data_IF_058675074390
#
_entry.id   IF_058675074390
#
_cell.length_a   1.000
_cell.length_b   1.000
_cell.length_c   1.000
_cell.angle_alpha   90.00
_cell.angle_beta   90.00
_cell.angle_gamma   90.00
#
_symmetry.space_group_name_H-M   'P 1'
#
loop_
_entity.id
_entity.type
_entity.pdbx_description
1 polymer ?
#
# COMPACT_ATOMS: atom_id res chain seq x y z
N UNK A 1 -13.50 -5.05 5.91
CA UNK A 1 -11.74 -5.19 6.72
C UNK A 1 -11.52 -5.44 8.15
N UNK A 2 -11.20 -6.55 8.21
CA UNK A 2 -10.96 -6.73 9.65
C UNK A 2 -9.51 -6.36 10.50
N UNK A 3 -9.83 -5.35 11.71
CA UNK A 3 -8.80 -5.09 12.43
C UNK A 3 -8.20 -6.14 13.57
N UNK A 4 -7.39 -6.72 13.73
CA UNK A 4 -6.68 -7.70 14.75
C UNK A 4 -5.89 -6.94 15.53
N UNK A 5 -5.59 -6.98 16.80
CA UNK A 5 -4.62 -6.14 17.62
C UNK A 5 -3.68 -7.26 17.67
N UNK A 6 -2.69 -7.61 17.49
CA UNK A 6 -1.80 -8.55 18.21
C UNK A 6 -0.82 -7.96 18.70
N UNK A 7 -0.17 -8.87 19.91
CA UNK A 7 1.19 -7.76 21.08
C UNK A 7 2.78 -8.13 20.11
N UNK A 8 2.84 -9.27 19.47
CA UNK A 8 3.92 -9.61 19.11
C UNK A 8 4.34 -9.67 17.05
N UNK A 9 2.98 -9.34 16.69
CA UNK A 9 2.97 -9.52 15.50
C UNK A 9 2.50 -7.98 15.28
N UNK A 10 2.89 -7.12 13.93
CA UNK A 10 3.87 -7.41 12.89
C UNK A 10 5.25 -7.52 13.83
N UNK A 11 6.54 -7.73 13.33
CA UNK A 11 7.60 -7.72 13.75
C UNK A 11 8.50 -6.58 13.57
N UNK A 12 8.79 -6.24 14.70
CA UNK A 12 9.91 -5.03 14.76
C UNK A 12 9.95 -4.35 13.47
N UNK A 13 9.60 -2.97 13.56
CA UNK A 13 9.85 -1.76 11.75
C UNK A 13 8.09 -1.24 11.90
N UNK A 14 7.24 -1.95 11.92
CA UNK A 14 5.60 -1.79 11.22
C UNK A 14 4.94 -1.91 12.17
N UNK A 15 4.05 -0.68 12.03
CA UNK A 15 2.89 -0.57 13.16
C UNK A 15 1.80 -1.21 13.09
N UNK A 16 1.27 -1.23 11.85
CA UNK A 16 0.33 -1.99 11.29
C UNK A 16 1.02 -2.52 9.85
N UNK A 17 0.57 -4.23 9.67
CA UNK A 17 0.11 -4.71 7.64
C UNK A 17 -0.80 -5.17 7.96
N UNK A 18 -1.09 -5.34 6.60
CA UNK A 18 -2.31 -6.25 6.00
C UNK A 18 -2.08 -7.08 5.26
N UNK A 19 -2.44 -8.31 4.95
CA UNK A 19 -2.50 -9.70 4.72
C UNK A 19 -4.15 -10.12 4.45
N UNK A 20 -4.40 -10.20 3.14
CA UNK A 20 -5.44 -10.05 2.65
C UNK A 20 -7.08 -9.89 2.98
N UNK A 21 -6.77 -8.21 3.69
CA UNK A 21 -7.73 -7.45 3.89
C UNK A 21 -7.73 -7.73 5.22
N UNK A 22 -7.13 -8.43 6.15
CA UNK A 22 -6.73 -8.35 7.47
C UNK A 22 -5.64 -7.96 7.88
N UNK A 23 -6.07 -6.48 8.74
CA UNK A 23 -4.65 -5.85 9.26
C UNK A 23 -4.74 -6.33 10.73
N UNK A 24 -3.47 -6.26 10.62
CA UNK A 24 -2.28 -6.68 11.96
C UNK A 24 -1.85 -5.57 12.76
N UNK A 25 -2.08 -5.32 14.03
CA UNK A 25 -1.69 -4.00 14.62
C UNK A 25 -1.33 -4.54 15.93
N UNK A 26 -0.31 -3.49 16.02
CA UNK A 26 0.24 -3.54 17.92
C UNK A 26 -0.37 -2.82 18.07
N UNK A 27 -1.04 -1.35 17.84
CA UNK A 27 -1.78 -0.39 18.99
C UNK A 27 -2.93 -0.18 18.20
N UNK A 28 -3.00 0.86 18.27
CA UNK A 28 -4.46 2.09 17.88
C UNK A 28 -3.60 2.77 16.63
N UNK A 29 -4.18 2.55 15.65
CA UNK A 29 -4.36 3.05 14.05
C UNK A 29 -5.25 4.66 13.72
N UNK A 30 -4.56 5.57 13.92
CA UNK A 30 -5.13 7.10 13.55
C UNK A 30 -6.05 6.37 11.96
N UNK A 31 -7.10 6.98 11.84
CA UNK A 31 -7.71 7.33 10.66
C UNK A 31 -7.33 7.46 9.53
N UNK A 32 -5.71 7.94 9.17
CA UNK A 32 -4.91 7.75 8.18
C UNK A 32 -4.49 6.41 7.67
N UNK A 33 -4.07 6.30 8.94
CA UNK A 33 -3.09 4.64 8.67
C UNK A 33 -4.32 3.93 8.40
N UNK A 34 -5.59 3.62 9.07
CA UNK A 34 -6.89 2.93 8.84
C UNK A 34 -7.13 3.14 7.38
N UNK A 35 -6.99 4.13 6.60
CA UNK A 35 -7.48 4.43 5.29
C UNK A 35 -6.34 4.07 4.20
N UNK A 36 -5.12 4.05 4.65
CA UNK A 36 -4.46 3.58 3.99
C UNK A 36 -4.13 2.34 3.92
N UNK A 37 -4.39 1.23 5.18
CA UNK A 37 -4.80 -0.09 5.26
C UNK A 37 -5.86 -0.60 4.48
N UNK A 38 -6.84 0.52 4.23
CA UNK A 38 -8.24 -0.06 3.46
C UNK A 38 -7.74 0.45 1.62
N UNK A 39 -6.94 1.41 1.63
CA UNK A 39 -6.54 1.65 0.33
C UNK A 39 -5.63 0.04 -0.38
N UNK A 40 -4.88 -0.42 0.21
CA UNK A 40 -4.46 -1.85 0.47
C UNK A 40 -5.49 -2.60 0.11
N UNK A 41 -6.06 -2.65 0.83
CA UNK A 41 -7.54 -3.96 0.79
C UNK A 41 -8.02 -3.90 -0.41
N UNK A 42 -8.47 -2.39 -1.09
CA UNK A 42 -9.37 -2.63 -2.30
C UNK A 42 -8.11 -3.02 -3.90
N UNK A 43 -6.64 -2.55 -3.06
CA UNK A 43 -6.13 -2.96 -4.54
C UNK A 43 -5.85 -4.43 -4.74
N UNK A 44 -5.76 -4.98 -3.24
CA UNK A 44 -5.76 -6.71 -3.02
C UNK A 44 -6.89 -7.10 -3.70
N UNK A 45 -8.07 -6.53 -3.23
CA UNK A 45 -9.47 -7.12 -4.25
C UNK A 45 -9.77 -7.28 -5.63
N UNK A 46 -9.40 -5.97 -6.26
CA UNK A 46 -8.94 -5.48 -7.38
C UNK A 46 -8.30 -6.55 -8.41
N UNK A 47 -7.03 -7.06 -7.60
CA UNK A 47 -6.23 -7.62 -7.71
C UNK A 47 -6.21 -8.78 -8.11
N UNK A 48 -7.60 -9.81 -7.54
CA UNK A 48 -7.90 -10.67 -7.09
C UNK A 48 -6.84 -11.50 -5.72
N UNK A 49 -6.35 -10.74 -5.02
CA UNK A 49 -5.42 -10.62 -3.70
C UNK A 49 -3.75 -11.48 -4.24
N UNK A 50 -3.70 -12.60 -4.90
CA UNK A 50 -2.78 -12.92 -5.37
C UNK A 50 -1.85 -12.23 -6.40
N UNK A 51 -2.79 -11.72 -7.55
CA UNK A 51 -1.69 -10.60 -8.25
C UNK A 51 -1.33 -9.74 -7.70
N UNK A 52 -2.14 -9.16 -6.25
CA UNK A 52 -1.10 -8.26 -5.74
C UNK A 52 0.03 -8.23 -5.37
N UNK A 53 0.10 -9.87 -4.42
CA UNK A 53 1.41 -10.18 -4.02
C UNK A 53 2.62 -10.19 -5.00
N UNK A 54 2.49 -10.74 -6.32
CA UNK A 54 3.23 -11.05 -7.41
C UNK A 54 3.37 -9.40 -7.69
N UNK A 55 2.72 -8.69 -8.36
CA UNK A 55 2.98 -7.68 -8.55
C UNK A 55 4.35 -6.72 -7.80
N UNK A 56 3.71 -6.63 -6.81
CA UNK A 56 3.96 -5.81 -5.22
C UNK A 56 5.76 -6.13 -5.30
N UNK A 57 5.86 -7.77 -5.59
CA UNK A 57 7.60 -8.66 -5.69
C UNK A 57 7.97 -8.20 -6.90
N UNK A 58 7.30 -8.23 -7.86
CA UNK A 58 8.40 -8.06 -9.40
C UNK A 58 8.73 -6.22 -9.44
N UNK A 59 7.41 -5.62 -8.76
CA UNK A 59 7.93 -4.28 -8.77
C UNK A 59 8.81 -3.82 -8.04
N UNK A 60 8.67 -4.05 -6.53
CA UNK A 60 10.16 -4.24 -6.02
C UNK A 60 11.50 -4.73 -6.19
N UNK A 61 11.44 -5.76 -7.16
CA UNK A 61 12.51 -6.35 -7.70
C UNK A 61 13.08 -5.31 -8.70
N UNK A 62 12.14 -5.00 -9.51
CA UNK A 62 12.96 -3.91 -10.45
C UNK A 62 13.60 -2.85 -10.13
N UNK A 63 12.55 -1.99 -9.22
CA UNK A 63 13.02 -1.07 -8.74
C UNK A 63 14.41 -0.69 -7.86
N UNK A 64 14.55 -2.24 -7.40
CA UNK A 64 16.02 -2.44 -6.74
C UNK A 64 16.71 -2.70 -7.54
N UNK A 65 16.68 -3.68 -8.86
CA UNK A 65 17.67 -3.85 -9.49
C UNK A 65 18.24 -2.94 -10.46
N UNK A 66 17.19 -2.02 -10.86
CA UNK A 66 17.43 -0.50 -11.87
C UNK A 66 17.76 0.10 -11.29
N UNK A 67 17.56 0.48 -9.81
CA UNK A 67 17.66 1.70 -9.03
C UNK A 67 16.52 3.06 -10.03
N UNK A 68 15.89 2.64 -10.48
CA UNK A 68 14.29 3.21 -11.12
C UNK A 68 13.91 4.39 -10.39
N UNK A 69 13.51 4.06 -9.18
CA UNK A 69 12.94 4.99 -8.06
C UNK A 69 13.74 6.50 -7.10
N UNK A 70 13.77 7.54 -6.98
CA UNK A 70 14.64 7.82 -6.16
C UNK A 70 14.46 8.06 -4.52
N UNK A 71 13.87 7.37 -3.98
CA UNK A 71 13.71 7.10 -2.83
C UNK A 71 13.81 5.92 -2.23
N UNK A 72 13.07 5.06 -1.07
CA UNK A 72 13.19 3.90 -0.54
C UNK A 72 12.33 3.06 -1.83
N UNK A 73 12.78 1.68 -2.18
CA UNK A 73 12.25 0.89 -3.06
C UNK A 73 10.86 0.20 -2.90
N UNK A 74 10.62 0.73 -0.75
CA UNK A 74 9.47 0.42 -0.57
C UNK A 74 8.48 1.11 -0.82
N UNK A 75 8.79 2.33 -0.64
CA UNK A 75 7.80 3.34 -0.85
C UNK A 75 7.15 3.59 -2.31
N UNK A 76 8.33 3.41 -3.11
CA UNK A 76 8.49 4.04 -4.42
C UNK A 76 7.73 2.36 -5.10
N UNK A 77 6.71 1.68 -4.67
CA UNK A 77 6.26 0.62 -5.37
C UNK A 77 4.71 1.71 -5.62
N UNK A 78 4.00 1.43 -6.81
CA UNK A 78 2.88 2.02 -7.21
C UNK A 78 1.86 1.81 -6.52
N UNK A 79 1.35 0.91 -5.31
CA UNK A 79 0.61 0.79 -4.84
C UNK A 79 0.40 1.61 -3.50
N UNK A 80 2.22 1.94 -3.38
CA UNK A 80 2.44 2.47 -2.12
C UNK A 80 2.26 3.78 -2.48
N UNK A 81 2.95 4.53 -3.09
CA UNK A 81 2.53 5.66 -3.43
C UNK A 81 1.23 6.09 -3.89
N UNK A 82 0.06 5.21 -4.63
CA UNK A 82 -1.22 5.66 -4.41
C UNK A 82 -1.79 5.74 -3.11
N UNK A 83 -1.13 4.25 -1.95
CA UNK A 83 -1.48 4.88 -0.89
C UNK A 83 -1.22 5.78 -0.27
N UNK A 84 -0.07 6.31 -0.26
CA UNK A 84 0.62 7.33 0.62
C UNK A 84 0.09 8.45 0.52
N UNK A 85 -0.23 9.19 -1.19
CA UNK A 85 -1.34 10.31 -1.52
C UNK A 85 -2.33 10.52 -1.04
N UNK A 86 -3.03 9.49 -0.94
CA UNK A 86 -4.24 9.17 -0.61
C UNK A 86 -4.72 9.37 1.08
N UNK A 87 -3.76 9.01 1.52
CA UNK A 87 -3.68 8.97 3.07
C UNK A 87 -4.53 9.50 4.12
N UNK A 88 -4.77 11.20 3.49
CA UNK A 88 -5.36 12.10 4.40
C UNK A 88 -7.09 11.99 3.58
N UNK A 89 -6.91 11.59 2.31
CA UNK A 89 -8.32 11.24 1.86
C UNK A 89 -9.47 10.69 2.29
N UNK A 90 -10.03 10.74 3.52
CA UNK A 90 -10.97 9.82 4.10
C UNK A 90 -12.21 9.29 3.22
N UNK A 91 -11.98 9.88 2.02
CA UNK A 91 -13.43 9.51 1.20
C UNK A 91 -12.86 8.81 -0.30
N UNK A 92 -11.40 8.16 -0.26
CA UNK A 92 -10.85 8.01 -1.44
C UNK A 92 -10.91 6.96 -1.91
N UNK A 93 -11.39 5.92 -0.74
CA UNK A 93 -11.90 4.73 -1.22
C UNK A 93 -13.37 4.62 -1.85
N UNK A 94 -14.56 5.20 -1.53
CA UNK A 94 -15.40 5.77 -2.22
C UNK A 94 -15.72 6.42 -3.92
N UNK A 95 -14.46 7.01 -4.28
CA UNK A 95 -14.04 7.69 -5.36
C UNK A 95 -13.09 6.82 -6.21
N UNK A 96 -12.16 5.85 -5.45
CA UNK A 96 -11.27 5.50 -6.52
C UNK A 96 -11.22 4.53 -7.24
N UNK A 97 -11.37 4.99 -8.60
CA UNK A 97 -11.21 4.16 -9.84
C UNK A 97 -10.57 3.11 -9.89
N UNK A 98 -10.76 1.80 -10.81
CA UNK A 98 -9.68 0.68 -10.55
C UNK A 98 -8.78 0.97 -10.91
N UNK A 99 -7.88 0.84 -10.71
CA UNK A 99 -6.43 0.34 -11.55
C UNK A 99 -5.84 1.34 -11.38
N UNK A 100 -6.13 2.65 -10.36
CA UNK A 100 -5.40 3.80 -10.16
C UNK A 100 -4.15 3.63 -9.94
N UNK A 101 -3.28 2.68 -9.06
CA UNK A 101 -2.08 2.53 -8.99
C UNK A 101 -1.12 2.49 -10.28
N UNK A 102 -1.67 2.44 -11.49
CA UNK A 102 -1.30 2.15 -12.73
C UNK A 102 -0.50 3.59 -13.08
N UNK A 103 -1.05 4.31 -12.58
CA UNK A 103 -0.63 5.86 -13.01
C UNK A 103 0.71 6.01 -11.71
N UNK A 104 0.87 5.15 -11.41
CA UNK A 104 2.20 5.27 -10.36
C UNK A 104 3.53 4.33 -11.02
N UNK A 105 3.26 3.79 -11.87
CA UNK A 105 3.69 3.03 -12.63
C UNK A 105 5.48 3.91 -12.96
N UNK A 106 5.37 4.95 -13.24
CA UNK A 106 6.06 5.93 -14.10
C UNK A 106 7.19 6.51 -13.23
N UNK A 107 8.38 6.85 -13.62
CA UNK A 107 9.28 7.56 -13.19
C UNK A 107 9.08 8.66 -12.36
N UNK A 108 9.07 9.37 -11.44
CA UNK A 108 8.64 10.15 -10.41
C UNK A 108 7.72 10.45 -10.44
N UNK A 109 6.76 9.73 -10.20
CA UNK A 109 4.88 9.77 -10.25
C UNK A 109 4.29 10.42 -9.54
N UNK A 110 5.04 9.89 -8.43
CA UNK A 110 4.63 11.04 -6.87
C UNK A 110 5.24 11.78 -6.58
N UNK A 111 5.73 12.88 -7.73
CA UNK A 111 5.77 14.11 -7.59
C UNK A 111 4.92 15.10 -8.60
N UNK A 112 4.14 14.38 -9.30
CA UNK A 112 3.50 14.63 -10.42
C UNK A 112 1.99 14.87 -9.87
N UNK A 113 1.87 13.42 -9.51
CA UNK A 113 0.37 13.63 -8.26
C UNK A 113 -0.58 14.32 -7.70
#
# INVERSE_FOLDING_TARGET
>A
MRVIKTKHFPFNGYKAINLFGIIFTKGELSNKELNHEAIHTEQMKEMLYIFFYIWYGVEYLIIRLFHIKQHDAYKDISFEEEAHINDDNLNYISERKHYTWTKYLGINSSKTA
#
